data_IF_960863426553
#
_entry.id   IF_960863426553
#
_cell.length_a   1.000
_cell.length_b   1.000
_cell.length_c   1.000
_cell.angle_alpha   90.00
_cell.angle_beta   90.00
_cell.angle_gamma   90.00
#
_symmetry.space_group_name_H-M   'P 1'
#
loop_
_entity.id
_entity.type
_entity.pdbx_description
1 polymer ?
#
# COMPACT_ATOMS: atom_id res chain seq x y z
N UNK A 1 -36.96 -54.36 -2.67
CA UNK A 1 -36.77 -53.64 -1.54
C UNK A 1 -35.39 -52.83 -1.97
N UNK A 2 -35.51 -51.92 -2.55
CA UNK A 2 -34.27 -50.56 -3.40
C UNK A 2 -33.58 -49.41 -2.13
N UNK A 3 -32.65 -49.97 -1.62
CA UNK A 3 -32.46 -49.26 -0.65
C UNK A 3 -31.32 -48.22 -1.37
N UNK A 4 -31.75 -46.96 -1.49
CA UNK A 4 -31.47 -45.63 -2.39
C UNK A 4 -29.60 -45.12 -1.67
N UNK A 5 -28.82 -45.55 -2.20
CA UNK A 5 -27.92 -44.38 -1.31
C UNK A 5 -28.24 -43.13 -1.80
N UNK A 6 -27.85 -42.50 -0.40
CA UNK A 6 -27.74 -41.07 -0.36
C UNK A 6 -26.47 -40.53 -0.80
N UNK A 7 -26.37 -40.44 -1.77
CA UNK A 7 -25.28 -39.56 -2.91
C UNK A 7 -24.70 -38.72 -1.41
N UNK A 8 -24.13 -37.98 -0.50
CA UNK A 8 -23.92 -36.91 0.57
C UNK A 8 -23.26 -35.79 -1.25
N UNK A 9 -24.20 -34.79 -1.61
CA UNK A 9 -23.97 -33.78 -2.24
C UNK A 9 -23.03 -32.97 -1.67
N UNK A 10 -21.85 -33.00 -2.40
CA UNK A 10 -20.89 -32.36 -1.16
C UNK A 10 -21.24 -30.50 -1.75
N UNK A 11 -21.34 -29.67 -1.13
CA UNK A 11 -22.26 -28.31 -1.33
C UNK A 11 -20.54 -27.27 -1.22
N UNK A 12 -20.06 -27.82 -2.95
CA UNK A 12 -19.09 -27.11 -3.37
C UNK A 12 -19.75 -25.58 -3.41
N UNK A 13 -19.31 -24.66 -2.67
CA UNK A 13 -19.84 -23.11 -2.43
C UNK A 13 -19.61 -22.50 -4.16
N UNK A 14 -20.70 -22.01 -4.60
CA UNK A 14 -20.46 -21.42 -5.61
C UNK A 14 -19.03 -20.43 -5.94
N UNK A 15 -18.96 -20.44 -6.80
CA UNK A 15 -17.62 -19.25 -7.13
C UNK A 15 -17.84 -18.21 -6.59
N UNK A 16 -18.57 -17.60 -6.43
CA UNK A 16 -18.91 -16.49 -5.96
C UNK A 16 -18.53 -15.88 -4.71
N UNK A 17 -19.22 -17.19 -4.31
CA UNK A 17 -19.57 -17.75 -2.25
C UNK A 17 -18.28 -17.95 -1.88
N UNK A 18 -17.40 -18.44 -2.57
CA UNK A 18 -15.81 -18.75 -2.29
C UNK A 18 -14.99 -17.57 -2.29
N UNK A 19 -14.82 -16.64 -2.79
CA UNK A 19 -14.49 -15.19 -3.35
C UNK A 19 -14.51 -14.33 -2.42
N UNK A 20 -16.53 -13.68 -1.88
CA UNK A 20 -16.54 -13.42 -1.16
C UNK A 20 -16.52 -13.76 0.57
N UNK A 21 -15.76 -14.54 0.91
CA UNK A 21 -15.79 -15.34 2.09
C UNK A 21 -13.47 -15.05 1.57
N UNK A 22 -13.31 -15.26 0.82
CA UNK A 22 -12.03 -14.82 0.66
C UNK A 22 -11.65 -13.39 1.12
N UNK A 23 -12.51 -12.42 0.59
CA UNK A 23 -12.96 -11.10 0.72
C UNK A 23 -12.97 -10.56 2.11
N UNK A 24 -13.65 -11.74 2.75
CA UNK A 24 -13.81 -11.24 4.29
C UNK A 24 -12.49 -11.91 4.95
N UNK A 25 -11.79 -12.95 4.47
CA UNK A 25 -10.32 -13.37 5.22
C UNK A 25 -9.29 -12.52 5.05
N UNK A 26 -9.54 -11.73 4.07
CA UNK A 26 -8.08 -10.66 3.72
C UNK A 26 -8.60 -9.10 4.45
N UNK A 27 -9.71 -8.91 4.61
CA UNK A 27 -10.08 -7.54 5.33
C UNK A 27 -9.65 -7.88 6.44
N UNK A 28 -10.36 -9.29 7.15
CA UNK A 28 -9.69 -9.37 8.88
C UNK A 28 -8.33 -9.81 8.95
N UNK A 29 -7.83 -10.66 8.16
CA UNK A 29 -6.51 -10.51 8.12
C UNK A 29 -5.78 -9.10 8.21
N UNK A 30 -5.73 -8.23 7.24
CA UNK A 30 -5.20 -6.77 7.10
C UNK A 30 -5.57 -6.46 9.11
N UNK A 31 -6.68 -6.15 9.00
CA UNK A 31 -7.01 -5.57 10.48
C UNK A 31 -6.18 -6.47 11.79
N UNK A 32 -6.03 -7.69 11.36
CA UNK A 32 -5.40 -8.35 12.56
C UNK A 32 -3.88 -7.90 12.09
N UNK A 33 -3.25 -7.55 11.28
CA UNK A 33 -1.54 -7.46 10.72
C UNK A 33 -1.68 -5.65 11.26
N UNK A 34 -2.62 -5.04 11.26
CA UNK A 34 -2.54 -3.40 12.03
C UNK A 34 -2.52 -3.57 13.00
N UNK A 35 -3.76 -4.28 13.82
CA UNK A 35 -3.44 -4.01 15.35
C UNK A 35 -2.57 -5.19 16.07
N UNK A 36 -2.08 -6.11 15.69
CA UNK A 36 -1.26 -7.14 16.23
C UNK A 36 -0.06 -7.28 15.62
N UNK A 37 0.53 -6.56 14.84
CA UNK A 37 1.15 -6.77 14.04
C UNK A 37 1.94 -8.43 13.32
N UNK A 38 2.95 -8.50 12.84
CA UNK A 38 3.01 -9.58 11.87
C UNK A 38 3.15 -10.77 12.81
N UNK A 39 3.62 -10.75 13.91
CA UNK A 39 3.70 -11.69 15.24
C UNK A 39 2.58 -12.14 16.17
N UNK A 40 1.97 -10.61 16.77
CA UNK A 40 1.17 -10.69 17.99
C UNK A 40 -0.34 -11.77 16.98
N UNK A 41 -0.70 -12.25 15.98
CA UNK A 41 -1.65 -12.98 15.65
C UNK A 41 -1.61 -14.74 15.15
N UNK A 42 -2.46 -15.44 14.98
CA UNK A 42 -2.01 -16.86 14.92
C UNK A 42 -3.43 -16.96 13.58
N UNK A 43 -3.22 -18.03 12.89
CA UNK A 43 -4.28 -18.17 11.85
C UNK A 43 -5.66 -19.10 12.39
N UNK A 44 -5.33 -19.66 13.83
CA UNK A 44 -6.71 -20.65 14.81
C UNK A 44 -7.29 -18.83 15.02
N UNK A 45 -6.57 -17.92 15.48
CA UNK A 45 -7.50 -16.62 16.20
C UNK A 45 -7.80 -15.97 14.73
N UNK A 46 -7.66 -15.77 13.66
CA UNK A 46 -8.26 -15.47 12.56
C UNK A 46 -9.56 -15.96 12.10
N UNK A 47 -9.22 -17.59 12.36
CA UNK A 47 -10.71 -18.75 12.11
C UNK A 47 -11.69 -18.28 13.01
N UNK A 48 -11.37 -18.44 14.39
CA UNK A 48 -12.57 -17.90 15.52
C UNK A 48 -12.78 -16.25 15.13
N UNK A 49 -12.07 -15.41 14.66
CA UNK A 49 -12.69 -14.33 14.46
C UNK A 49 -13.64 -14.22 12.96
N UNK A 50 -13.30 -15.31 12.05
CA UNK A 50 -14.11 -15.11 11.26
C UNK A 50 -15.74 -16.29 10.99
N UNK A 51 -15.57 -16.71 12.59
CA UNK A 51 -16.57 -17.55 12.95
C UNK A 51 -16.32 -18.99 11.65
N UNK A 52 -15.13 -19.59 11.60
CA UNK A 52 -14.94 -20.56 10.80
C UNK A 52 -14.14 -22.03 11.19
N UNK A 53 -13.82 -22.86 11.51
CA UNK A 53 -12.89 -23.92 11.84
C UNK A 53 -11.63 -23.51 10.98
N UNK A 54 -10.74 -24.40 11.77
CA UNK A 54 -8.88 -23.86 10.77
C UNK A 54 -9.13 -24.85 10.13
N UNK A 55 -9.54 -25.82 9.51
CA UNK A 55 -9.28 -26.46 8.33
C UNK A 55 -10.44 -25.72 7.39
N UNK A 56 -11.39 -25.27 7.13
CA UNK A 56 -12.10 -23.96 6.10
C UNK A 56 -11.05 -22.91 5.63
N UNK A 57 -10.12 -22.24 6.62
CA UNK A 57 -9.16 -21.11 6.53
C UNK A 57 -7.65 -22.23 5.33
N UNK A 58 -7.70 -22.98 6.03
CA UNK A 58 -6.23 -23.38 5.21
C UNK A 58 -6.68 -24.08 4.08
N UNK A 59 -7.96 -23.68 3.17
CA UNK A 59 -8.29 -24.02 2.06
C UNK A 59 -8.19 -22.75 1.01
N UNK A 60 -8.12 -22.00 1.79
CA UNK A 60 -7.51 -20.29 1.34
C UNK A 60 -5.92 -19.95 1.26
N UNK A 61 -5.81 -20.22 2.53
CA UNK A 61 -4.35 -19.52 2.90
C UNK A 61 -3.83 -20.60 4.22
N UNK A 62 -2.63 -20.93 3.25
CA UNK A 62 -1.41 -21.79 4.04
C UNK A 62 -0.81 -21.37 5.40
N UNK A 63 -0.57 -19.92 5.66
CA UNK A 63 0.21 -19.59 6.60
C UNK A 63 0.06 -17.91 6.90
N UNK A 64 0.73 -17.66 7.76
CA UNK A 64 0.25 -16.45 7.76
C UNK A 64 1.24 -15.41 6.70
N UNK A 65 2.10 -16.16 6.38
CA UNK A 65 3.25 -15.11 5.09
C UNK A 65 2.20 -14.95 3.79
N UNK A 66 1.90 -16.46 3.84
CA UNK A 66 0.58 -16.72 2.41
C UNK A 66 -0.51 -15.54 2.00
N UNK A 67 -1.31 -15.44 3.71
CA UNK A 67 -2.26 -14.28 4.10
C UNK A 67 -1.58 -13.11 3.27
N UNK A 68 -0.12 -12.84 3.98
CA UNK A 68 0.43 -11.24 3.86
C UNK A 68 0.80 -10.67 2.37
N UNK A 69 0.75 -12.17 1.63
CA UNK A 69 1.11 -12.05 0.41
C UNK A 69 -0.18 -11.55 -0.68
N UNK A 70 -1.18 -13.00 -0.50
CA UNK A 70 -2.59 -12.47 -0.65
C UNK A 70 -2.96 -10.92 -0.70
N UNK A 71 -3.13 -10.15 0.59
CA UNK A 71 -3.32 -9.20 0.88
C UNK A 71 -2.75 -8.12 -0.36
N UNK A 72 -1.09 -8.16 -0.14
CA UNK A 72 -0.43 -7.40 -0.42
C UNK A 72 -0.64 -7.34 -1.87
N UNK A 73 -0.85 -8.28 -2.98
CA UNK A 73 -1.19 -8.84 -4.23
C UNK A 73 -2.80 -8.01 -4.67
N UNK A 74 -3.57 -8.21 -4.03
CA UNK A 74 -5.17 -7.51 -4.00
C UNK A 74 -4.40 -5.75 -3.85
N UNK A 75 -3.80 -5.26 -2.70
CA UNK A 75 -3.90 -3.77 -2.71
C UNK A 75 -2.99 -3.45 -3.90
N UNK A 76 -1.81 -3.71 -4.46
CA UNK A 76 -1.19 -3.82 -5.30
C UNK A 76 -1.51 -3.71 -6.69
N UNK A 77 -2.24 -4.73 -6.90
CA UNK A 77 -3.09 -5.27 -8.17
C UNK A 77 -4.43 -3.61 -7.93
N UNK A 78 -5.24 -2.97 -7.30
CA UNK A 78 -5.98 -1.90 -7.40
C UNK A 78 -5.13 -0.41 -7.68
N UNK A 79 -3.88 -0.43 -6.47
CA UNK A 79 -2.98 0.61 -6.95
C UNK A 79 -2.20 0.47 -8.37
N UNK A 80 -2.42 -0.34 -8.68
CA UNK A 80 -1.78 -0.61 -10.23
C UNK A 80 -2.89 -0.19 -10.92
N UNK A 81 -3.70 -0.19 -11.00
CA UNK A 81 -4.89 -0.83 -11.94
C UNK A 81 -5.57 1.07 -11.75
N UNK A 82 -5.75 1.43 -11.03
CA UNK A 82 -6.09 2.98 -10.73
C UNK A 82 -5.27 3.88 -11.65
N UNK A 83 -3.36 3.80 -11.63
CA UNK A 83 -2.57 3.96 -11.78
C UNK A 83 -2.81 4.03 -13.52
N UNK A 84 -3.14 2.77 -13.55
CA UNK A 84 -3.06 2.54 -15.56
C UNK A 84 -4.55 3.68 -16.25
N UNK A 85 -5.49 3.29 -15.30
CA UNK A 85 -6.60 4.45 -15.77
C UNK A 85 -5.88 6.09 -15.55
N UNK A 86 -4.96 6.49 -14.66
CA UNK A 86 -5.06 7.62 -14.53
C UNK A 86 -3.63 7.63 -16.07
N UNK A 87 -2.99 6.93 -16.42
CA UNK A 87 -1.58 7.12 -17.47
C UNK A 87 -2.75 6.98 -18.60
N UNK A 88 -3.97 6.36 -18.33
CA UNK A 88 -4.91 6.20 -20.23
C UNK A 88 -5.37 7.57 -20.60
N UNK A 89 -5.85 8.43 -19.12
CA UNK A 89 -6.91 9.40 -19.45
C UNK A 89 -6.38 10.62 -19.13
N UNK A 90 -4.87 10.42 -19.07
CA UNK A 90 -4.08 11.47 -19.37
C UNK A 90 -3.87 12.25 -20.76
N UNK A 91 -4.23 13.53 -20.54
CA UNK A 91 -3.56 14.01 -22.04
C UNK A 91 -3.10 15.43 -21.43
N UNK A 92 -2.28 15.60 -20.56
CA UNK A 92 -1.24 16.51 -20.31
C UNK A 92 0.31 16.85 -20.24
N UNK A 93 0.85 17.23 -19.93
CA UNK A 93 2.34 17.36 -19.87
C UNK A 93 2.78 15.94 -18.89
N UNK A 94 3.76 15.12 -19.07
CA UNK A 94 4.09 14.24 -18.29
C UNK A 94 4.53 14.72 -17.06
N UNK A 95 4.80 16.04 -16.50
CA UNK A 95 5.21 16.42 -15.07
C UNK A 95 3.79 16.51 -14.56
N UNK A 96 3.31 17.05 -15.27
CA UNK A 96 1.15 16.19 -14.84
C UNK A 96 0.76 15.00 -14.49
N UNK A 97 1.21 14.40 -15.39
CA UNK A 97 1.00 12.65 -15.42
C UNK A 97 1.75 12.42 -14.02
N UNK A 98 3.02 12.80 -13.70
CA UNK A 98 3.70 12.55 -12.60
C UNK A 98 3.49 12.63 -11.47
N UNK A 99 2.60 13.86 -11.27
CA UNK A 99 1.79 14.45 -10.35
C UNK A 99 0.60 14.06 -9.82
N UNK A 100 -0.29 13.56 -11.06
CA UNK A 100 -1.18 12.73 -10.60
C UNK A 100 -1.25 11.36 -10.03
N UNK A 101 -0.29 11.02 -10.90
CA UNK A 101 0.24 9.36 -9.70
C UNK A 101 1.01 9.36 -8.23
N UNK A 102 1.58 10.97 -8.27
CA UNK A 102 1.43 11.05 -6.71
C UNK A 102 0.74 11.50 -5.55
N UNK A 103 -0.48 12.38 -6.03
CA UNK A 103 -1.32 12.58 -5.57
C UNK A 103 -2.28 11.08 -5.23
N UNK A 104 -2.18 10.29 -6.32
CA UNK A 104 -3.28 9.19 -6.15
C UNK A 104 -2.80 8.47 -4.76
N UNK A 105 -0.89 8.30 -4.92
CA UNK A 105 -0.05 7.55 -3.75
C UNK A 105 -0.65 8.17 -2.38
N UNK A 106 -0.92 9.52 -2.52
CA UNK A 106 -1.27 9.72 -1.23
C UNK A 106 -2.65 9.84 -0.90
N UNK A 107 -3.55 9.74 -1.82
CA UNK A 107 -4.91 9.55 -1.71
C UNK A 107 -4.92 7.90 -1.31
N UNK A 108 -4.19 7.04 -1.79
CA UNK A 108 -4.44 5.73 -1.56
C UNK A 108 -4.23 5.45 0.11
N UNK A 109 -3.45 6.14 0.45
CA UNK A 109 -3.03 6.30 2.48
C UNK A 109 -4.24 7.21 2.79
N UNK A 110 -4.67 7.89 2.50
CA UNK A 110 -5.61 8.89 3.58
C UNK A 110 -7.30 7.83 3.34
N UNK A 111 -7.57 6.94 1.92
CA UNK A 111 -8.72 6.09 1.80
C UNK A 111 -8.70 4.94 2.56
N UNK A 112 -7.39 4.20 2.97
CA UNK A 112 -6.99 2.53 3.95
C UNK A 112 -5.63 2.70 3.88
N UNK A 113 -5.58 4.04 4.97
CA UNK A 113 -3.83 3.68 5.42
C UNK A 113 -3.54 1.97 6.17
N UNK A 114 -4.33 1.13 6.45
CA UNK A 114 -4.35 -0.28 6.92
C UNK A 114 -3.81 -0.92 5.81
N UNK A 115 -4.56 -0.85 4.19
CA UNK A 115 -4.37 -1.12 2.78
C UNK A 115 -2.71 -1.09 2.83
N UNK A 116 -2.86 0.98 2.98
CA UNK A 116 -0.90 1.28 2.54
C UNK A 116 0.17 0.66 3.35
N UNK A 117 -0.16 0.50 4.75
CA UNK A 117 0.99 -0.35 5.62
C UNK A 117 0.96 -1.95 5.30
N UNK A 118 0.00 -2.56 4.75
CA UNK A 118 0.47 -3.58 4.43
C UNK A 118 1.42 -3.29 3.03
N UNK A 119 1.19 -2.74 2.34
CA UNK A 119 1.52 -2.71 0.71
C UNK A 119 3.26 -2.12 1.22
N UNK A 120 4.05 -1.00 2.24
CA UNK A 120 4.44 -0.29 2.63
C UNK A 120 5.29 -0.51 3.69
N UNK A 121 4.71 -0.49 4.51
CA UNK A 121 5.47 -0.86 6.49
C UNK A 121 5.37 -2.01 7.11
N UNK A 122 4.59 -3.25 6.65
CA UNK A 122 4.23 -3.85 7.62
C UNK A 122 5.58 -4.94 6.98
N UNK A 123 6.22 -6.04 7.43
CA UNK A 123 6.85 -6.79 7.03
C UNK A 123 5.99 -8.46 6.80
N UNK A 124 6.89 -9.12 6.17
CA UNK A 124 6.50 -10.34 5.68
C UNK A 124 7.19 -11.55 7.27
N UNK A 125 5.97 -11.84 7.67
CA UNK A 125 5.82 -12.89 9.30
C UNK A 125 6.81 -14.09 8.34
N UNK A 126 7.35 -14.70 9.50
CA UNK A 126 8.52 -15.85 8.88
C UNK A 126 7.54 -17.64 8.64
N UNK A 127 7.88 -17.82 7.77
CA UNK A 127 6.87 -19.09 7.31
C UNK A 127 8.17 -19.84 7.00
N UNK A 128 7.68 -21.77 7.61
CA UNK A 128 8.53 -22.89 7.09
C UNK A 128 7.61 -23.24 5.90
N UNK A 129 6.51 -23.03 5.43
CA UNK A 129 5.88 -22.98 4.52
C UNK A 129 5.52 -22.25 3.36
N UNK A 130 5.74 -22.71 1.86
CA UNK A 130 5.83 -22.01 0.87
C UNK A 130 4.11 -22.47 0.73
N UNK A 131 3.39 -21.11 0.38
CA UNK A 131 2.27 -21.77 0.27
C UNK A 131 1.44 -21.08 -1.77
N UNK A 132 0.48 -21.62 -1.97
CA UNK A 132 -0.13 -20.91 -3.52
C UNK A 132 0.61 -19.39 -4.24
N UNK A 133 -0.13 -18.42 -3.35
CA UNK A 133 0.53 -17.24 -3.56
C UNK A 133 1.61 -17.23 -3.81
N UNK A 134 2.73 -17.57 -2.85
CA UNK A 134 3.74 -17.50 -2.88
C UNK A 134 4.96 -18.15 -3.78
N UNK A 135 4.51 -19.39 -4.41
CA UNK A 135 4.58 -20.14 -5.46
C UNK A 135 4.47 -19.02 -6.83
N UNK A 136 3.52 -18.14 -6.96
CA UNK A 136 2.99 -17.50 -8.36
C UNK A 136 3.56 -16.10 -7.82
N UNK A 137 4.01 -15.99 -6.63
CA UNK A 137 4.67 -14.42 -6.33
C UNK A 137 5.84 -13.76 -7.53
N UNK A 138 5.67 -13.16 -8.06
CA UNK A 138 6.90 -12.77 -9.03
C UNK A 138 7.11 -11.47 -8.44
N UNK A 139 8.49 -10.81 -8.14
CA UNK A 139 8.89 -9.72 -7.52
C UNK A 139 8.38 -8.29 -8.45
N UNK A 140 7.16 -8.21 -7.53
CA UNK A 140 6.57 -6.52 -7.81
C UNK A 140 7.71 -5.11 -8.15
N UNK A 141 8.40 -5.02 -8.72
CA UNK A 141 8.66 -4.04 -8.91
C UNK A 141 7.79 -2.79 -9.04
N UNK A 142 7.42 -2.39 -7.96
CA UNK A 142 6.40 -1.15 -7.52
C UNK A 142 7.03 0.03 -8.76
N UNK A 143 7.96 0.82 -8.13
CA UNK A 143 8.69 1.49 -8.77
C UNK A 143 8.94 1.39 -10.28
N UNK A 144 8.55 0.63 -10.98
CA UNK A 144 9.52 0.09 -12.13
C UNK A 144 8.44 0.92 -13.68
N UNK A 145 6.88 1.27 -12.66
CA UNK A 145 5.24 1.98 -13.37
C UNK A 145 6.42 3.78 -13.50
N UNK A 146 6.43 3.96 -12.52
CA UNK A 146 6.88 5.39 -12.26
C UNK A 146 8.52 5.82 -13.04
N UNK A 147 9.22 4.90 -12.86
CA UNK A 147 10.93 4.81 -13.14
C UNK A 147 10.44 5.22 -15.18
N UNK A 148 9.43 4.53 -15.61
CA UNK A 148 9.54 4.20 -16.55
C UNK A 148 8.71 5.80 -16.99
N UNK A 149 7.73 5.98 -16.91
CA UNK A 149 7.44 7.08 -16.98
C UNK A 149 8.13 8.53 -16.65
N UNK A 150 9.01 8.44 -16.06
CA UNK A 150 10.22 9.75 -15.76
C UNK A 150 11.17 9.23 -16.67
N UNK A 151 11.64 7.93 -16.96
CA UNK A 151 12.34 7.82 -18.67
C UNK A 151 11.94 8.63 -19.94
N UNK A 152 10.45 8.49 -19.96
CA UNK A 152 9.96 9.23 -21.00
C UNK A 152 10.21 10.59 -20.86
N UNK A 153 9.76 11.38 -19.89
CA UNK A 153 9.79 12.29 -19.64
C UNK A 153 11.84 13.08 -19.65
N UNK A 154 12.33 12.10 -19.15
CA UNK A 154 13.96 12.36 -19.82
C UNK A 154 14.01 12.32 -21.06
N UNK A 155 13.77 11.34 -21.79
CA UNK A 155 14.13 10.92 -23.13
C UNK A 155 13.60 12.91 -23.80
N UNK A 156 12.23 13.03 -23.55
CA UNK A 156 11.60 14.10 -24.37
C UNK A 156 12.13 15.39 -23.92
N UNK A 157 13.19 15.80 -22.89
CA UNK A 157 13.94 16.54 -22.52
C UNK A 157 13.19 17.97 -21.52
N UNK A 158 12.11 17.11 -20.61
CA UNK A 158 11.05 17.43 -19.90
C UNK A 158 11.51 17.39 -18.28
N UNK A 159 12.27 16.46 -18.10
CA UNK A 159 12.45 16.10 -16.98
C UNK A 159 14.40 16.30 -17.18
N UNK A 160 15.34 16.77 -16.30
CA UNK A 160 16.27 17.27 -16.33
C UNK A 160 17.48 16.20 -15.80
N UNK A 161 16.92 15.59 -14.79
CA UNK A 161 17.51 14.70 -14.23
C UNK A 161 18.17 13.39 -15.64
N UNK A 162 19.35 13.06 -15.25
CA UNK A 162 19.61 11.98 -16.11
C UNK A 162 19.55 10.48 -15.43
N UNK A 163 19.19 10.07 -14.36
CA UNK A 163 18.91 8.51 -14.17
C UNK A 163 17.52 8.50 -13.38
N UNK A 164 16.64 8.01 -14.26
CA UNK A 164 15.14 7.77 -14.12
C UNK A 164 14.55 6.98 -12.34
N UNK A 165 15.97 5.84 -12.45
CA UNK A 165 16.12 4.68 -11.06
C UNK A 165 15.75 5.50 -9.62
N UNK A 166 17.15 6.24 -9.90
CA UNK A 166 17.49 7.28 -8.63
C UNK A 166 16.12 8.38 -8.11
N UNK A 167 15.55 9.14 -9.65
CA UNK A 167 14.54 10.17 -9.20
C UNK A 167 13.73 9.24 -8.74
N UNK A 168 13.01 8.23 -9.16
CA UNK A 168 12.01 7.28 -8.90
C UNK A 168 12.21 7.00 -7.59
N UNK A 169 13.31 6.23 -6.96
CA UNK A 169 13.29 6.41 -5.77
C UNK A 169 13.95 7.51 -4.82
N UNK A 170 14.14 8.55 -5.29
CA UNK A 170 14.20 10.13 -4.37
C UNK A 170 12.42 10.02 -4.04
N UNK A 171 12.25 10.23 -4.99
CA UNK A 171 10.56 11.05 -4.89
C UNK A 171 9.47 10.04 -4.31
N UNK A 172 10.18 8.72 -4.20
CA UNK A 172 9.46 7.36 -3.70
C UNK A 172 9.72 8.31 -2.46
N UNK A 173 10.47 7.78 -1.79
CA UNK A 173 11.17 7.97 -0.33
C UNK A 173 10.71 9.70 0.42
N UNK A 174 10.59 10.76 -0.65
CA UNK A 174 9.93 11.53 -0.03
C UNK A 174 8.31 11.81 0.11
N UNK A 175 7.02 10.60 -0.75
CA UNK A 175 6.18 10.62 -1.06
C UNK A 175 5.91 9.43 -0.37
N UNK A 176 6.26 8.66 0.39
CA UNK A 176 6.22 7.61 1.49
C UNK A 176 6.50 8.13 2.86
N UNK A 177 7.28 9.33 3.29
CA UNK A 177 7.93 9.85 4.33
C UNK A 177 6.31 11.31 4.29
N UNK A 178 5.96 11.74 3.28
CA UNK A 178 5.00 12.73 3.38
C UNK A 178 3.86 11.57 4.04
N UNK A 179 3.34 10.79 3.14
CA UNK A 179 2.32 9.98 3.52
C UNK A 179 1.64 9.53 5.19
N UNK A 180 3.19 8.96 5.78
CA UNK A 180 3.23 8.63 7.32
C UNK A 180 2.78 9.91 8.06
N UNK A 181 3.68 11.17 7.72
CA UNK A 181 3.28 12.47 8.77
C UNK A 181 2.18 13.25 8.44
N UNK A 182 1.58 12.96 7.11
CA UNK A 182 0.16 13.46 6.72
C UNK A 182 -0.70 12.84 7.22
N UNK A 183 -0.68 10.87 7.34
CA UNK A 183 -1.22 10.55 8.37
C UNK A 183 -1.69 10.86 9.85
N UNK A 184 -0.25 11.30 10.45
CA UNK A 184 -0.61 11.50 11.64
C UNK A 184 -0.95 13.10 11.93
N UNK A 185 -0.85 14.17 10.89
CA UNK A 185 -1.44 15.11 11.16
C UNK A 185 -2.92 15.16 11.15
N UNK A 186 -3.61 14.23 10.42
CA UNK A 186 -4.83 13.42 10.25
C UNK A 186 -5.46 12.95 11.66
N UNK A 187 -4.28 11.97 12.24
CA UNK A 187 -4.81 11.81 13.58
C UNK A 187 -4.98 12.69 14.69
N UNK A 188 -4.16 13.76 14.77
CA UNK A 188 -4.17 14.54 15.70
C UNK A 188 -5.27 15.41 15.08
N UNK A 189 -5.51 16.47 14.12
CA UNK A 189 -6.55 16.92 13.90
C UNK A 189 -8.40 16.44 14.08
N UNK A 190 -8.45 15.02 13.99
CA UNK A 190 -9.44 14.15 14.40
C UNK A 190 -9.48 14.10 16.37
N UNK A 191 -8.48 14.16 16.83
CA UNK A 191 -8.52 13.93 17.92
C UNK A 191 -9.08 15.38 19.38
N UNK A 192 -10.12 15.11 19.85
CA UNK A 192 -10.36 16.28 20.79
C UNK A 192 -9.65 16.21 21.84
N UNK A 193 -8.61 15.10 22.40
CA UNK A 193 -8.31 15.15 23.83
C UNK A 193 -6.21 14.92 23.59
N UNK A 194 -5.93 15.36 22.54
CA UNK A 194 -5.07 15.00 21.79
C UNK A 194 -3.41 15.84 22.90
N UNK A 195 -3.68 16.23 23.61
CA UNK A 195 -2.95 17.31 24.43
C UNK A 195 -2.50 16.79 25.99
N UNK A 196 -2.93 16.21 26.63
CA UNK A 196 -2.81 15.36 28.03
C UNK A 196 -2.00 14.24 28.04
N UNK A 197 -2.52 13.28 26.62
CA UNK A 197 -2.47 11.69 27.57
C UNK A 197 -1.40 11.03 27.03
N UNK A 198 -0.77 11.59 25.93
CA UNK A 198 0.37 10.65 24.95
C UNK A 198 1.62 10.93 24.94
N UNK A 199 2.65 9.95 25.74
CA UNK A 199 3.80 10.17 25.36
C UNK A 199 4.31 9.86 24.02
N UNK A 200 4.12 10.86 23.20
CA UNK A 200 4.83 10.66 21.80
C UNK A 200 5.24 11.89 20.86
N UNK A 201 6.65 11.34 20.12
CA UNK A 201 7.07 12.21 19.53
C UNK A 201 6.01 13.06 18.17
N UNK A 202 5.08 12.12 17.61
CA UNK A 202 4.04 12.72 16.56
C UNK A 202 3.11 13.82 17.47
N UNK A 203 3.07 14.14 18.32
CA UNK A 203 2.60 15.54 19.01
C UNK A 203 3.22 17.23 18.13
N UNK A 204 4.84 17.05 17.61
CA UNK A 204 5.25 17.75 16.75
C UNK A 204 4.11 18.19 15.57
N UNK A 205 3.63 16.94 15.25
CA UNK A 205 2.83 17.04 13.78
C UNK A 205 1.35 17.99 13.95
N UNK A 206 1.49 17.93 15.49
CA UNK A 206 0.00 19.15 15.73
C UNK A 206 0.23 20.30 16.15
N UNK A 207 1.21 20.56 16.51
CA UNK A 207 1.75 21.76 16.87
C UNK A 207 2.44 22.84 15.75
N UNK A 208 2.46 22.45 14.63
CA UNK A 208 2.81 23.06 13.46
C UNK A 208 1.76 24.47 13.40
N UNK A 209 3.05 25.56 12.81
CA UNK A 209 1.98 26.66 12.12
C UNK A 209 1.37 26.59 11.42
N UNK A 210 1.10 25.38 9.77
CA UNK A 210 0.42 25.39 9.00
C UNK A 210 -0.44 24.21 8.94
N UNK A 211 -1.25 23.96 8.40
CA UNK A 211 -2.69 22.88 7.78
C UNK A 211 -1.47 21.55 7.22
N UNK A 212 -2.39 20.55 7.63
CA UNK A 212 -2.07 19.54 6.81
C UNK A 212 -1.94 19.86 5.75
N UNK A 213 -3.20 20.75 4.73
CA UNK A 213 -3.29 20.77 3.57
C UNK A 213 -2.18 21.77 2.86
N UNK A 214 -1.56 22.62 3.79
CA UNK A 214 -0.07 23.32 3.40
C UNK A 214 1.02 22.24 3.31
N UNK A 215 1.03 21.54 4.13
CA UNK A 215 2.15 20.39 4.12
C UNK A 215 2.02 19.56 2.72
N UNK A 216 0.91 19.05 2.41
CA UNK A 216 0.82 18.29 0.98
C UNK A 216 1.10 18.92 0.01
N UNK A 217 0.78 20.23 0.04
CA UNK A 217 0.82 21.05 -1.36
C UNK A 217 2.37 21.48 -1.32
N UNK A 218 2.97 21.61 -0.50
CA UNK A 218 4.86 21.83 0.06
C UNK A 218 5.18 20.68 -0.62
N UNK A 219 4.79 20.04 -0.23
CA UNK A 219 5.86 18.62 -0.67
C UNK A 219 5.72 18.64 -1.81
N UNK A 220 4.19 18.37 -2.63
CA UNK A 220 4.24 18.18 -4.14
C UNK A 220 4.50 19.22 -4.91
N UNK A 221 4.56 20.52 -4.36
CA UNK A 221 5.17 21.62 -5.03
C UNK A 221 7.11 21.26 -5.37
N UNK A 222 7.05 20.65 -4.35
CA UNK A 222 8.79 20.44 -4.24
C UNK A 222 8.98 19.01 -5.09
N UNK A 223 8.37 18.07 -4.94
CA UNK A 223 8.31 16.76 -5.83
C UNK A 223 8.35 17.65 -7.47
N UNK A 224 7.32 18.10 -7.63
CA UNK A 224 7.07 18.84 -9.33
C UNK A 224 8.21 19.81 -9.54
N UNK A 225 8.99 20.65 -8.29
CA UNK A 225 10.15 21.74 -8.60
C UNK A 225 11.45 20.65 -8.78
N UNK A 226 11.72 19.28 -8.43
CA UNK A 226 12.65 18.32 -8.54
C UNK A 226 12.69 17.68 -10.08
N UNK A 227 11.18 17.39 -10.33
CA UNK A 227 11.15 16.98 -12.08
C UNK A 227 11.89 17.86 -13.14
N UNK A 228 11.79 19.66 -12.75
CA UNK A 228 11.79 20.23 -13.60
C UNK A 228 13.22 21.05 -13.28
N UNK A 229 13.96 21.04 -12.00
CA UNK A 229 15.13 21.75 -11.61
C UNK A 229 16.38 20.92 -11.30
N UNK A 230 16.89 20.87 -12.04
CA UNK A 230 18.35 19.92 -12.12
C UNK A 230 19.38 20.02 -10.53
N UNK A 231 18.93 21.73 -10.54
CA UNK A 231 20.26 22.41 -9.30
C UNK A 231 19.97 21.59 -8.08
N UNK A 232 18.97 20.72 -7.77
CA UNK A 232 18.68 20.71 -6.09
C UNK A 232 19.74 19.25 -6.28
N UNK A 233 19.97 18.47 -7.14
CA UNK A 233 20.95 17.07 -7.02
C UNK A 233 22.55 17.68 -6.95
N UNK A 234 22.85 18.93 -7.59
CA UNK A 234 24.41 18.82 -7.72
C UNK A 234 24.51 19.95 -6.58
N UNK A 235 23.46 20.72 -5.70
CA UNK A 235 24.16 21.95 -4.70
C UNK A 235 24.51 20.69 -3.47
N UNK A 236 23.81 19.60 -3.25
CA UNK A 236 23.97 18.70 -2.16
C UNK A 236 25.08 18.14 -2.18
N UNK A 237 25.77 17.31 -2.98
CA UNK A 237 26.77 17.07 -3.41
C UNK A 237 27.96 17.74 -3.53
N UNK A 238 27.95 18.84 -3.68
CA UNK A 238 29.01 19.75 -3.36
C UNK A 238 30.04 20.24 -1.88
N UNK A 239 28.80 20.02 -1.11
CA UNK A 239 29.16 19.92 0.37
C UNK A 239 29.53 19.15 1.31
N UNK A 240 30.63 18.23 1.04
CA UNK A 240 31.45 17.93 1.56
C UNK A 240 32.91 17.02 0.55
#
# INVERSE_FOLDING_TARGET
MSVMEKKKKTRSRSPKKKAAQFERILKTGKDLFLEKGRDGFSLRGLAKSLDMNQNNLYNYVESKRELWIAIRNKFFKQYRDENIEIIKNHNTSIINLLMKIFENFLQFADKDFGAFSMMHLIEAPSSDKMGPFEKEYRKFNFLKGTAKVIQNGINDGKIKESNAGILSFYTYSLILGAAIVDRHMRIIEQSEDFNGNLASEIIQFGQADFSRKDFRNYILNKLENSLTDSSLAQKELNTK
#
